data_IF_452528772085
#
_entry.id   IF_452528772085
#
_cell.length_a   1.000
_cell.length_b   1.000
_cell.length_c   1.000
_cell.angle_alpha   90.00
_cell.angle_beta   90.00
_cell.angle_gamma   90.00
#
_symmetry.space_group_name_H-M   'P 1'
#
loop_
_entity.id
_entity.type
_entity.pdbx_description
1 polymer ?
#
# COMPACT_ATOMS: atom_id res chain seq x y z
N UNK A 1 3.51 17.92 5.45
CA UNK A 1 4.72 17.76 4.62
C UNK A 1 4.42 18.06 2.83
N UNK A 2 5.53 18.40 2.07
CA UNK A 2 5.06 19.13 0.29
C UNK A 2 5.57 17.62 -0.36
N UNK A 3 6.01 16.79 0.51
CA UNK A 3 7.50 15.86 -0.20
C UNK A 3 6.42 14.57 0.04
N UNK A 4 6.43 13.24 -0.90
CA UNK A 4 6.52 12.10 -0.66
C UNK A 4 7.70 11.54 -0.72
N UNK A 5 7.31 10.16 0.47
CA UNK A 5 9.01 9.28 0.83
C UNK A 5 9.17 8.37 -0.53
N UNK A 6 9.98 7.66 -0.99
CA UNK A 6 10.08 6.19 -1.18
C UNK A 6 11.32 5.74 -1.02
N UNK A 7 11.37 4.80 -0.34
CA UNK A 7 12.46 4.35 0.32
C UNK A 7 12.14 2.32 -0.54
N UNK A 8 13.78 2.03 -0.79
CA UNK A 8 13.64 1.09 -1.84
C UNK A 8 15.01 0.05 -1.22
N UNK A 9 15.29 -0.96 -0.87
CA UNK A 9 15.73 -1.93 -1.09
C UNK A 9 16.48 -2.46 -2.37
N UNK A 10 17.98 -2.37 -2.10
CA UNK A 10 18.17 -2.80 -3.57
C UNK A 10 19.72 -3.56 -3.42
N UNK A 11 19.38 -5.23 -3.59
CA UNK A 11 21.16 -5.59 -3.41
C UNK A 11 21.25 -6.51 -5.14
N UNK A 12 22.31 -6.69 -5.70
CA UNK A 12 22.78 -7.01 -6.88
C UNK A 12 23.13 -8.28 -6.28
N UNK A 13 22.94 -8.99 -4.99
CA UNK A 13 22.97 -10.63 -4.71
C UNK A 13 21.86 -11.07 -4.66
N UNK A 14 20.85 -11.91 -4.71
CA UNK A 14 20.15 -12.79 -4.45
C UNK A 14 19.97 -13.29 -3.04
N UNK A 15 21.21 -13.26 -2.22
CA UNK A 15 21.56 -14.15 -0.84
C UNK A 15 21.30 -12.52 0.31
N UNK A 16 21.10 -11.08 -0.48
CA UNK A 16 20.96 -10.43 0.26
C UNK A 16 19.30 -9.97 0.54
N UNK A 17 18.32 -10.66 0.10
CA UNK A 17 17.11 -10.79 -0.24
C UNK A 17 16.03 -10.15 1.28
N UNK A 18 16.38 -11.16 1.96
CA UNK A 18 15.81 -11.30 3.70
C UNK A 18 16.32 -9.75 4.62
N UNK A 19 17.98 -9.77 4.28
CA UNK A 19 18.50 -8.47 5.30
C UNK A 19 17.84 -7.07 4.68
N UNK A 20 18.02 -7.56 3.32
CA UNK A 20 17.48 -5.91 2.25
C UNK A 20 15.81 -5.32 2.52
N UNK A 21 15.29 -6.97 2.83
CA UNK A 21 13.96 -6.74 2.96
C UNK A 21 12.95 -5.82 3.92
N UNK A 22 14.09 -6.85 5.24
CA UNK A 22 13.88 -6.39 6.55
C UNK A 22 14.53 -5.16 7.25
N UNK A 23 15.33 -4.58 6.61
CA UNK A 23 15.83 -3.28 6.80
C UNK A 23 15.34 -2.42 6.17
N UNK A 24 14.44 -2.51 4.83
CA UNK A 24 13.77 -1.40 4.53
C UNK A 24 12.04 -1.69 4.83
N UNK A 25 11.36 -2.63 5.54
CA UNK A 25 10.80 -2.54 6.39
C UNK A 25 10.92 -1.71 7.42
N UNK A 26 12.00 -1.90 8.78
CA UNK A 26 12.08 -1.38 9.80
C UNK A 26 12.69 0.32 9.42
N UNK A 27 13.00 0.45 8.66
CA UNK A 27 13.36 1.89 8.23
C UNK A 27 11.81 2.64 8.04
N UNK A 28 11.15 1.66 7.33
CA UNK A 28 9.98 2.61 7.01
C UNK A 28 8.94 2.65 8.08
N UNK A 29 8.79 1.59 9.14
CA UNK A 29 8.13 1.56 10.55
C UNK A 29 8.68 2.91 11.47
N UNK A 30 9.92 2.85 11.49
CA UNK A 30 10.59 4.30 12.54
C UNK A 30 10.24 5.08 12.17
N UNK A 31 9.85 5.76 10.82
CA UNK A 31 9.32 6.71 10.29
C UNK A 31 8.10 7.01 10.37
N UNK A 32 7.31 6.19 10.14
CA UNK A 32 6.13 6.07 9.80
C UNK A 32 4.90 7.40 10.76
N UNK A 33 5.84 6.82 12.14
CA UNK A 33 4.72 7.91 12.99
C UNK A 33 4.83 9.06 13.15
N UNK A 34 5.90 9.65 12.13
CA UNK A 34 6.25 11.39 11.57
C UNK A 34 5.56 11.64 10.67
N UNK A 35 4.81 10.60 9.66
CA UNK A 35 4.41 11.09 8.53
C UNK A 35 3.12 11.66 8.45
N UNK A 36 2.56 11.84 7.45
CA UNK A 36 1.24 12.42 7.47
C UNK A 36 -0.34 11.74 7.74
N UNK A 37 0.28 10.65 7.51
CA UNK A 37 -0.66 8.86 7.31
C UNK A 37 -1.24 9.22 6.11
N UNK A 38 -1.26 7.66 5.57
CA UNK A 38 -1.80 6.81 4.83
C UNK A 38 -0.84 6.95 3.60
N UNK A 39 -0.82 6.03 2.84
CA UNK A 39 -0.11 5.52 1.69
C UNK A 39 -0.74 5.86 0.25
N UNK A 40 0.32 5.83 -0.82
CA UNK A 40 0.25 6.20 -2.06
C UNK A 40 0.03 4.87 -2.83
N UNK A 41 -0.77 4.85 -3.24
CA UNK A 41 -2.08 3.43 -3.84
C UNK A 41 -0.55 2.60 -4.63
N UNK A 42 -0.21 3.48 -5.81
CA UNK A 42 0.80 2.47 -6.53
C UNK A 42 2.10 2.37 -6.01
N UNK A 43 2.36 2.48 -4.86
CA UNK A 43 3.43 2.04 -3.81
C UNK A 43 2.99 1.32 -2.58
N UNK A 44 2.07 0.91 -2.13
CA UNK A 44 1.40 0.05 -1.64
C UNK A 44 1.90 -1.00 -2.07
N UNK A 45 2.25 -2.06 -1.07
CA UNK A 45 2.75 -3.89 -1.66
C UNK A 45 1.69 -4.44 -0.33
N UNK A 46 1.27 -5.68 -0.16
CA UNK A 46 0.99 -6.26 0.67
C UNK A 46 0.66 -5.85 2.12
N UNK A 47 -0.16 -4.83 2.09
CA UNK A 47 -0.21 -3.91 3.23
C UNK A 47 -1.53 -4.15 4.04
N UNK A 48 -2.39 -5.33 3.37
CA UNK A 48 -3.71 -5.90 3.94
C UNK A 48 -5.07 -4.44 3.82
N UNK A 49 -6.12 -4.83 4.03
CA UNK A 49 -7.28 -4.34 3.81
C UNK A 49 -7.67 -2.85 4.10
N UNK A 50 -7.17 -2.83 5.36
CA UNK A 50 -7.12 -1.51 6.53
C UNK A 50 -6.41 -0.50 5.64
N UNK A 51 -4.85 -0.43 5.24
CA UNK A 51 -4.53 0.43 4.75
C UNK A 51 -4.93 0.54 3.15
N UNK A 52 -5.06 -0.34 2.73
CA UNK A 52 -6.09 0.34 1.23
C UNK A 52 -6.89 1.08 1.13
N UNK A 53 -7.79 1.11 2.46
CA UNK A 53 -8.79 1.79 3.57
C UNK A 53 -8.42 3.06 3.50
N UNK A 54 -7.46 3.18 4.46
CA UNK A 54 -6.55 4.23 4.67
C UNK A 54 -6.18 5.25 4.02
N UNK A 55 -5.34 4.53 2.66
CA UNK A 55 -5.21 5.30 1.79
C UNK A 55 -6.36 6.34 0.16
N UNK A 56 -7.32 5.51 0.15
CA UNK A 56 -8.49 6.12 -0.24
C UNK A 56 -9.45 7.11 0.36
N UNK A 57 -9.31 7.20 1.77
CA UNK A 57 -9.88 8.05 2.84
C UNK A 57 -11.31 8.14 2.51
N UNK A 58 -12.22 9.40 2.43
CA UNK A 58 -13.30 9.58 2.21
C UNK A 58 -14.04 8.84 0.68
N UNK A 59 -13.15 8.42 -0.36
CA UNK A 59 -13.60 8.05 -1.62
C UNK A 59 -13.68 6.87 -1.54
N UNK A 60 -13.15 6.15 -0.24
CA UNK A 60 -13.42 4.75 -0.58
C UNK A 60 -14.46 4.26 -0.41
N UNK A 61 -15.54 4.46 -0.06
CA UNK A 61 -16.99 4.26 0.01
C UNK A 61 -17.62 4.68 -1.33
N UNK A 62 -17.37 5.59 -2.23
CA UNK A 62 -17.67 5.69 -3.41
C UNK A 62 -17.20 4.56 -4.69
N UNK A 63 -15.74 4.29 -4.02
CA UNK A 63 -15.28 3.29 -4.88
C UNK A 63 -15.88 2.07 -4.09
N UNK A 64 -16.16 1.52 -3.60
CA UNK A 64 -16.55 0.42 -2.92
C UNK A 64 -18.06 0.65 -4.18
N UNK A 65 -19.10 1.14 -4.53
CA UNK A 65 -20.39 1.53 -5.04
C UNK A 65 -19.88 1.30 -6.67
N UNK A 66 -18.80 2.04 -7.13
CA UNK A 66 -18.27 1.89 -8.25
C UNK A 66 -17.87 0.17 -8.52
N UNK A 67 -17.18 -0.38 -7.60
CA UNK A 67 -17.05 -1.75 -7.79
C UNK A 67 -18.23 -2.71 -7.41
N UNK A 68 -19.08 -2.57 -6.85
CA UNK A 68 -20.46 -3.30 -6.89
C UNK A 68 -20.95 -3.41 -8.16
N UNK A 69 -21.51 -1.58 -8.83
CA UNK A 69 -21.32 -1.86 -10.50
C UNK A 69 -20.93 -2.42 -10.87
N UNK A 70 -19.48 -2.56 -11.41
CA UNK A 70 -18.82 -2.62 -12.79
C UNK A 70 -17.68 -4.21 -12.42
N UNK A 71 -17.79 -4.37 -11.12
CA UNK A 71 -17.07 -5.86 -10.90
C UNK A 71 -18.05 -6.43 -9.41
N UNK A 72 -19.00 -6.50 -9.70
CA UNK A 72 -19.72 -7.39 -8.52
C UNK A 72 -19.40 -8.70 -8.37
N UNK A 73 -18.88 -9.51 -9.07
CA UNK A 73 -18.27 -10.43 -8.29
C UNK A 73 -16.92 -10.77 -7.98
N UNK A 74 -16.40 -9.35 -8.12
CA UNK A 74 -14.85 -9.47 -7.58
C UNK A 74 -14.06 -10.12 -8.42
N UNK A 75 -13.95 -9.78 -9.50
CA UNK A 75 -12.99 -10.64 -10.80
C UNK A 75 -11.23 -10.03 -10.51
N UNK A 76 -11.54 -8.51 -10.18
CA UNK A 76 -10.53 -7.89 -10.43
C UNK A 76 -9.99 -7.57 -9.16
N UNK A 77 -9.55 -8.47 -8.06
CA UNK A 77 -8.99 -9.10 -7.15
C UNK A 77 -7.32 -8.71 -6.85
N UNK A 78 -6.52 -8.83 -8.01
CA UNK A 78 -5.17 -8.95 -7.54
C UNK A 78 -4.07 -8.00 -6.71
N UNK A 79 -4.43 -6.74 -6.67
CA UNK A 79 -3.77 -5.63 -6.36
C UNK A 79 -4.18 -5.30 -5.44
N UNK A 80 -4.21 -3.52 -4.73
CA UNK A 80 -4.93 -3.12 -3.16
C UNK A 80 -6.48 -3.23 -3.67
N UNK A 81 -7.26 -3.92 -3.55
CA UNK A 81 -8.60 -4.98 -3.94
C UNK A 81 -9.53 -3.82 -3.08
N UNK A 82 -10.73 -3.45 -3.68
CA UNK A 82 -11.76 -2.65 -2.88
C UNK A 82 -12.41 -3.99 -3.26
N UNK A 83 -12.66 -4.28 -2.02
CA UNK A 83 -13.80 -5.71 -1.75
C UNK A 83 -15.64 -4.71 -2.08
N UNK A 84 -16.40 -5.24 -3.18
CA UNK A 84 -17.69 -5.14 -3.15
C UNK A 84 -18.37 -4.88 -1.68
#
# INVERSE_FOLDING_TARGET
ARWAEVIVGVSPDAADRERISDWTKAYWEAVHPYSAGGAYVNMMMDEGDQRVRASYRDNHARLVEVKRKYDPANLFRVNQNIVP
#
